data_IF_034908755321
#
_entry.id   IF_034908755321
#
_cell.length_a   1.000
_cell.length_b   1.000
_cell.length_c   1.000
_cell.angle_alpha   90.00
_cell.angle_beta   90.00
_cell.angle_gamma   90.00
#
_symmetry.space_group_name_H-M   'P 1'
#
loop_
_entity.id
_entity.type
_entity.pdbx_description
1 polymer ?
#
# COMPACT_ATOMS: atom_id res chain seq x y z
N UNK A 1 33.77 -9.49 -3.21
CA UNK A 1 33.02 -8.01 -2.91
C UNK A 1 31.50 -8.68 -2.88
N UNK A 2 31.02 -8.43 -2.17
CA UNK A 2 29.21 -8.54 -2.21
C UNK A 2 28.99 -6.93 -2.64
N UNK A 3 28.32 -6.88 -3.73
CA UNK A 3 27.45 -6.02 -4.23
C UNK A 3 26.30 -5.92 -3.55
N UNK A 4 25.53 -4.27 -3.25
CA UNK A 4 24.70 -3.90 -2.54
C UNK A 4 23.39 -5.44 -3.47
N UNK A 5 23.42 -5.31 -4.13
CA UNK A 5 22.41 -5.94 -5.34
C UNK A 5 22.59 -7.09 -4.59
N UNK A 6 23.35 -8.03 -4.73
CA UNK A 6 23.84 -9.27 -4.54
C UNK A 6 22.87 -9.30 -2.93
N UNK A 7 23.43 -8.13 -1.77
CA UNK A 7 22.85 -8.42 -0.24
C UNK A 7 21.15 -8.27 -0.65
N UNK A 8 20.44 -7.26 -1.01
CA UNK A 8 19.36 -7.01 -1.21
C UNK A 8 18.37 -9.01 -1.87
N UNK A 9 18.98 -9.28 -2.89
CA UNK A 9 18.59 -10.54 -3.45
C UNK A 9 18.81 -11.85 -2.56
N UNK A 10 19.89 -11.70 -1.61
CA UNK A 10 20.07 -12.37 -0.47
C UNK A 10 19.61 -12.40 0.57
N UNK A 11 18.94 -11.35 0.86
CA UNK A 11 17.80 -10.85 1.91
C UNK A 11 16.40 -11.18 1.92
N UNK A 12 16.09 -11.27 0.01
CA UNK A 12 14.70 -11.30 0.13
C UNK A 12 14.80 -12.80 -0.08
N UNK A 13 16.26 -13.63 -0.71
CA UNK A 13 15.65 -15.61 -0.37
C UNK A 13 15.66 -15.89 0.88
N UNK A 14 16.92 -15.38 1.57
CA UNK A 14 16.76 -16.27 2.66
C UNK A 14 15.73 -15.22 4.15
N UNK A 15 15.76 -14.08 3.83
CA UNK A 15 15.06 -12.94 4.69
C UNK A 15 13.53 -13.34 4.99
N UNK A 16 13.10 -12.97 6.71
CA UNK A 16 11.66 -13.58 6.73
C UNK A 16 10.77 -13.27 5.77
N UNK A 17 9.46 -13.83 5.96
CA UNK A 17 7.89 -13.06 5.30
C UNK A 17 7.87 -11.93 5.93
N UNK A 18 8.13 -11.19 6.80
CA UNK A 18 8.46 -9.79 7.82
C UNK A 18 9.45 -8.72 6.72
N UNK A 19 10.28 -9.34 6.36
CA UNK A 19 11.76 -8.63 5.65
C UNK A 19 10.75 -8.77 4.38
N UNK A 20 10.33 -9.56 3.49
CA UNK A 20 10.04 -9.71 2.54
C UNK A 20 8.53 -8.26 2.32
N UNK A 21 8.04 -8.23 3.28
CA UNK A 21 6.67 -7.26 3.40
C UNK A 21 7.13 -6.18 3.34
N UNK A 22 8.29 -5.55 4.05
CA UNK A 22 8.85 -4.11 4.48
C UNK A 22 9.23 -3.49 2.88
N UNK A 23 9.80 -5.09 2.65
CA UNK A 23 11.03 -4.45 1.26
C UNK A 23 9.85 -4.41 0.19
N UNK A 24 8.78 -5.02 -0.03
CA UNK A 24 7.88 -4.66 -0.84
C UNK A 24 7.28 -3.40 -0.86
N UNK A 25 6.79 -2.88 0.47
CA UNK A 25 5.94 -1.95 0.93
C UNK A 25 6.88 -0.71 0.30
N UNK A 26 8.30 -0.68 1.05
CA UNK A 26 9.49 0.37 0.41
C UNK A 26 9.35 0.29 -1.25
N UNK A 27 9.29 -0.81 -1.89
CA UNK A 27 9.62 -0.89 -3.36
C UNK A 27 8.73 -0.06 -4.15
N UNK A 28 7.63 -0.14 -3.56
CA UNK A 28 6.14 0.37 -4.34
C UNK A 28 6.38 1.70 -3.65
N UNK A 29 6.12 1.85 -2.66
CA UNK A 29 6.24 3.54 -2.49
C UNK A 29 7.81 4.15 -3.29
N UNK A 30 9.13 4.07 -3.22
CA UNK A 30 9.69 4.28 -3.78
C UNK A 30 9.32 4.33 -5.48
N UNK A 31 8.69 3.28 -6.16
CA UNK A 31 8.11 3.83 -7.62
C UNK A 31 6.97 4.24 -7.94
N UNK A 32 6.21 4.53 -6.83
CA UNK A 32 5.22 5.29 -6.99
C UNK A 32 5.71 6.78 -6.70
N UNK A 33 6.91 7.33 -5.82
CA UNK A 33 7.34 8.48 -6.21
C UNK A 33 8.25 8.78 -7.80
N UNK A 34 9.11 7.23 -8.08
CA UNK A 34 9.63 7.92 -9.19
C UNK A 34 8.97 8.16 -10.11
N UNK A 35 7.99 7.67 -10.50
CA UNK A 35 6.77 7.73 -11.11
C UNK A 35 5.69 9.22 -11.16
N UNK A 36 5.79 9.66 -10.10
CA UNK A 36 5.83 11.33 -9.77
C UNK A 36 6.77 12.56 -10.19
N UNK A 37 7.49 12.03 -10.07
CA UNK A 37 9.48 12.50 -10.27
C UNK A 37 9.00 12.80 -11.99
N UNK A 38 8.80 10.97 -12.33
CA UNK A 38 8.98 11.14 -14.14
C UNK A 38 7.84 12.49 -14.79
N UNK A 39 6.61 11.95 -13.88
CA UNK A 39 5.38 12.95 -14.08
C UNK A 39 5.71 14.74 -14.21
N UNK A 40 6.50 15.05 -13.51
CA UNK A 40 7.05 16.48 -13.18
C UNK A 40 7.89 16.71 -14.79
N UNK A 41 8.62 16.04 -14.78
CA UNK A 41 9.62 16.30 -16.00
C UNK A 41 9.25 15.95 -17.45
N UNK A 42 7.95 15.44 -17.28
CA UNK A 42 6.82 15.22 -18.67
C UNK A 42 5.99 16.32 -19.43
N UNK A 43 5.68 16.51 -17.79
CA UNK A 43 4.30 17.09 -17.72
C UNK A 43 4.04 18.47 -17.92
N UNK A 44 5.10 19.03 -17.68
CA UNK A 44 5.74 20.53 -17.96
C UNK A 44 4.72 21.50 -16.82
N UNK A 45 4.31 21.23 -15.87
CA UNK A 45 3.76 21.93 -14.61
C UNK A 45 3.95 21.13 -13.96
N UNK A 46 3.75 21.39 -12.39
CA UNK A 46 3.04 20.24 -11.32
C UNK A 46 1.54 19.82 -11.34
N UNK A 47 0.95 20.93 -11.44
CA UNK A 47 -0.80 20.84 -11.58
C UNK A 47 -0.73 19.55 -12.30
N UNK A 48 -0.22 19.27 -13.54
CA UNK A 48 -0.30 18.20 -14.50
C UNK A 48 0.26 17.05 -14.07
N UNK A 49 1.15 17.09 -13.00
CA UNK A 49 1.92 15.59 -12.32
C UNK A 49 1.06 15.38 -11.91
N UNK A 50 0.55 16.17 -10.61
CA UNK A 50 -0.57 16.02 -9.29
C UNK A 50 -1.43 15.07 -10.12
N UNK A 51 -2.55 15.87 -11.47
CA UNK A 51 -3.55 14.76 -11.54
C UNK A 51 -2.92 13.17 -12.24
N UNK A 52 -1.90 13.17 -12.88
CA UNK A 52 -1.54 11.99 -13.68
C UNK A 52 -1.14 11.20 -12.28
N UNK A 53 -0.34 11.38 -11.06
CA UNK A 53 -0.40 10.40 -10.28
C UNK A 53 -1.63 10.52 -9.45
N UNK A 54 -2.63 11.14 -9.15
CA UNK A 54 -3.72 10.94 -8.83
C UNK A 54 -4.75 9.88 -9.34
N UNK A 55 -4.71 10.14 -10.77
CA UNK A 55 -5.15 8.91 -11.04
C UNK A 55 -4.64 7.57 -11.53
N UNK A 56 -3.16 7.81 -11.36
CA UNK A 56 -2.51 6.08 -11.41
C UNK A 56 -3.11 5.50 -9.49
N UNK A 57 -2.99 6.54 -8.47
CA UNK A 57 -3.63 6.45 -7.06
C UNK A 57 -4.99 5.89 -7.55
N UNK A 58 -5.84 6.80 -8.07
CA UNK A 58 -7.30 5.70 -8.09
C UNK A 58 -7.87 4.50 -8.82
N UNK A 59 -6.38 4.17 -9.59
CA UNK A 59 -6.42 2.31 -10.50
C UNK A 59 -5.70 1.55 -9.32
N UNK A 60 -5.10 2.14 -7.59
CA UNK A 60 -4.70 0.99 -6.99
C UNK A 60 -4.92 1.28 -5.96
N UNK A 61 -5.79 2.57 -5.15
CA UNK A 61 -6.57 3.05 -4.11
C UNK A 61 -7.91 2.25 -4.21
N UNK A 62 -8.60 1.67 -2.88
CA UNK A 62 -9.98 0.97 -2.95
C UNK A 62 -10.84 2.42 -3.04
N UNK A 63 -11.61 2.26 -4.19
CA UNK A 63 -12.98 3.23 -4.10
C UNK A 63 -14.00 2.98 -3.25
N UNK A 64 -14.51 4.20 -2.72
CA UNK A 64 -15.71 3.77 -1.88
C UNK A 64 -16.76 3.37 -2.39
N UNK A 65 -16.99 4.40 -3.64
CA UNK A 65 -18.49 3.74 -4.62
C UNK A 65 -18.34 1.93 -5.37
N UNK A 66 -19.36 1.50 -4.59
CA UNK A 66 -19.28 -0.25 -4.90
C UNK A 66 -19.64 -0.40 -6.55
N UNK A 67 -19.83 0.72 -7.17
CA UNK A 67 -19.79 0.78 -9.07
C UNK A 67 -18.47 0.75 -9.23
N UNK A 68 -17.41 1.43 -8.82
CA UNK A 68 -16.12 1.62 -9.37
C UNK A 68 -15.38 0.10 -8.93
N UNK A 69 -15.29 -0.53 -7.75
CA UNK A 69 -14.68 -1.35 -6.76
C UNK A 69 -15.04 -2.67 -7.92
N UNK A 70 -16.22 -2.95 -8.30
CA UNK A 70 -16.79 -3.96 -9.39
C UNK A 70 -15.85 -3.95 -10.76
N UNK A 71 -15.39 -2.30 -11.24
CA UNK A 71 -14.94 -2.50 -12.15
C UNK A 71 -12.90 -2.88 -11.76
N UNK A 72 -12.96 -2.36 -10.70
CA UNK A 72 -11.55 -2.73 -9.87
C UNK A 72 -11.02 -3.63 -8.67
N UNK A 73 -11.14 -4.66 -9.08
CA UNK A 73 -11.56 -5.52 -7.85
C UNK A 73 -10.25 -6.00 -7.26
N UNK A 74 -8.81 -5.44 -8.15
CA UNK A 74 -7.59 -5.69 -7.41
C UNK A 74 -7.53 -4.52 -6.48
N UNK A 75 -8.07 -3.29 -6.21
CA UNK A 75 -7.63 -2.30 -5.68
C UNK A 75 -8.02 -2.91 -3.78
N UNK A 76 -8.86 -3.80 -3.90
CA UNK A 76 -8.45 -4.47 -2.03
C UNK A 76 -7.39 -5.21 -1.57
N UNK A 77 -6.35 -5.33 -2.94
CA UNK A 77 -4.81 -5.51 -2.10
C UNK A 77 -3.87 -4.55 -2.78
N UNK A 78 -4.34 -4.15 -3.31
CA UNK A 78 -2.97 -3.06 -4.24
C UNK A 78 -2.95 -1.88 -3.28
N UNK A 79 -4.09 -1.50 -2.58
CA UNK A 79 -4.21 -0.17 -1.33
C UNK A 79 -3.31 -0.62 -0.23
N UNK A 80 -3.29 -2.18 0.10
CA UNK A 80 -2.62 -2.61 1.07
C UNK A 80 -1.29 -1.71 0.50
N UNK A 81 -0.28 -1.70 -0.32
CA UNK A 81 0.99 -1.34 -0.17
C UNK A 81 1.18 0.33 -0.56
N UNK A 82 0.32 1.02 -0.96
CA UNK A 82 0.04 2.16 -1.15
C UNK A 82 0.49 3.25 -0.04
N UNK A 83 1.23 4.09 -0.03
CA UNK A 83 1.61 4.95 1.27
C UNK A 83 1.71 6.85 0.65
N UNK A 84 1.29 7.69 0.87
CA UNK A 84 0.98 8.77 0.13
C UNK A 84 2.38 9.51 1.15
N UNK A 85 2.76 9.43 2.14
CA UNK A 85 3.48 10.30 2.81
C UNK A 85 5.10 9.46 3.15
N UNK A 86 6.34 10.48 3.17
CA UNK A 86 7.44 9.19 3.50
C UNK A 86 7.38 9.03 5.44
N UNK A 87 6.42 10.15 6.44
CA UNK A 87 6.59 9.49 7.66
C UNK A 87 5.07 8.41 7.82
N UNK A 88 3.91 8.44 6.61
CA UNK A 88 3.44 7.42 6.80
C UNK A 88 3.90 5.80 6.47
N UNK A 89 4.90 6.13 5.40
CA UNK A 89 5.53 4.78 5.34
C UNK A 89 6.65 4.10 6.28
N UNK A 90 7.22 5.15 6.58
CA UNK A 90 8.22 5.29 8.21
C UNK A 90 7.69 4.28 9.24
N UNK A 91 6.20 4.63 9.31
CA UNK A 91 5.99 4.76 10.78
C UNK A 91 5.10 3.29 10.52
N UNK A 92 4.69 3.13 9.22
CA UNK A 92 3.98 1.25 9.17
C UNK A 92 5.43 0.32 8.90
N UNK A 93 6.58 0.44 8.55
CA UNK A 93 7.62 -0.27 8.74
C UNK A 93 8.08 -0.41 10.26
N UNK A 94 7.89 0.65 10.49
CA UNK A 94 8.48 0.22 12.04
C UNK A 94 7.55 -0.73 12.93
N UNK A 95 6.03 0.14 13.22
CA UNK A 95 4.93 -1.09 13.16
C UNK A 95 5.24 -2.37 12.83
N UNK A 96 4.69 -2.52 11.94
CA UNK A 96 5.49 -4.23 10.92
C UNK A 96 6.69 -4.77 11.27
N UNK A 97 7.48 -3.92 11.50
CA UNK A 97 8.69 -4.41 11.93
C UNK A 97 8.96 -5.35 13.33
N UNK A 98 8.43 -4.30 14.19
CA UNK A 98 8.37 -4.31 15.73
C UNK A 98 7.34 -5.43 15.87
N UNK A 99 6.18 -5.52 15.61
CA UNK A 99 4.68 -5.84 15.52
C UNK A 99 5.27 -7.48 15.17
N UNK A 100 5.58 -7.68 13.75
CA UNK A 100 6.33 -8.57 12.82
C UNK A 100 7.27 -9.56 13.61
N UNK A 101 8.19 -9.13 14.30
CA UNK A 101 9.45 -9.50 14.96
C UNK A 101 8.82 -9.98 16.23
N UNK A 102 8.08 -9.25 17.00
CA UNK A 102 7.31 -10.28 18.34
C UNK A 102 6.63 -11.01 17.86
N UNK A 103 5.31 -11.03 16.63
CA UNK A 103 5.03 -12.45 16.28
C UNK A 103 5.23 -13.84 15.65
N UNK A 104 6.73 -12.86 15.32
CA UNK A 104 7.88 -14.19 14.68
C UNK A 104 8.83 -15.08 15.98
N UNK A 105 8.46 -14.27 17.08
CA UNK A 105 9.12 -14.95 18.73
C UNK A 105 8.36 -16.31 18.54
N UNK A 106 6.84 -15.72 18.40
CA UNK A 106 5.94 -16.98 19.27
C UNK A 106 4.89 -17.67 18.21
N UNK A 107 5.33 -17.35 16.67
CA UNK A 107 4.05 -17.68 15.94
C UNK A 107 5.36 -18.28 14.24
N UNK A 108 4.93 -18.66 13.79
CA UNK A 108 5.49 -18.72 12.41
C UNK A 108 5.51 -18.23 10.88
N UNK A 109 6.09 -17.89 10.54
CA UNK A 109 5.90 -16.85 9.11
C UNK A 109 4.77 -17.47 8.34
N UNK A 110 4.11 -17.94 8.11
CA UNK A 110 3.34 -18.06 6.95
C UNK A 110 2.17 -17.31 7.85
N UNK A 111 2.11 -17.48 8.94
CA UNK A 111 0.60 -16.79 9.92
C UNK A 111 0.80 -15.67 9.59
N UNK A 112 1.95 -14.71 9.61
CA UNK A 112 1.81 -13.62 9.27
C UNK A 112 1.81 -12.91 7.99
N UNK A 113 2.01 -13.74 6.95
CA UNK A 113 1.22 -13.18 6.13
C UNK A 113 0.01 -13.19 6.19
N UNK A 114 -0.63 -14.32 6.64
CA UNK A 114 -2.47 -14.72 6.86
C UNK A 114 -2.34 -14.00 7.19
N UNK A 115 -2.25 -12.95 8.36
CA UNK A 115 -3.05 -12.13 9.35
C UNK A 115 -2.45 -10.40 8.73
N UNK A 116 -1.27 -10.92 7.87
CA UNK A 116 -1.13 -8.99 7.20
C UNK A 116 -2.51 -8.97 6.36
N UNK A 117 -2.60 -10.10 5.68
CA UNK A 117 -3.48 -10.14 4.45
C UNK A 117 -4.94 -9.64 4.70
N UNK A 118 -5.23 -10.84 5.57
CA UNK A 118 -6.52 -10.76 6.40
C UNK A 118 -6.74 -9.20 7.07
N UNK A 119 -5.57 -8.77 8.12
CA UNK A 119 -6.02 -7.31 8.20
C UNK A 119 -6.25 -6.31 7.24
N UNK A 120 -5.38 -6.41 6.39
CA UNK A 120 -6.17 -5.47 5.07
C UNK A 120 -7.39 -5.58 4.27
N UNK A 121 -7.45 -6.85 3.91
CA UNK A 121 -9.12 -7.54 3.71
C UNK A 121 -10.04 -6.86 4.34
N UNK A 122 -10.08 -6.98 5.76
CA UNK A 122 -10.86 -6.64 6.74
C UNK A 122 -10.91 -5.23 7.24
N UNK A 123 -10.05 -4.40 6.87
CA UNK A 123 -9.78 -2.80 6.91
C UNK A 123 -10.81 -2.04 5.79
N UNK A 124 -10.28 -2.91 4.26
CA UNK A 124 -11.33 -2.25 2.70
C UNK A 124 -12.63 -2.80 3.19
N UNK A 125 -12.80 -4.18 3.96
CA UNK A 125 -14.14 -4.58 3.85
C UNK A 125 -14.63 -3.37 4.55
N UNK A 126 -13.86 -3.03 6.22
CA UNK A 126 -14.68 -1.70 7.23
C UNK A 126 -14.71 -0.53 6.45
N UNK A 127 -13.65 -0.34 5.54
CA UNK A 127 -13.82 1.22 5.06
C UNK A 127 -15.25 1.14 4.15
N UNK A 128 -15.48 0.13 3.13
CA UNK A 128 -16.52 -0.08 2.45
C UNK A 128 -17.75 0.04 3.09
N UNK A 129 -18.41 -0.55 4.43
CA UNK A 129 -18.97 -0.50 4.93
C UNK A 129 -19.61 0.98 6.09
N UNK A 130 -18.15 1.88 6.19
CA UNK A 130 -18.28 2.35 6.57
C UNK A 130 -18.94 3.70 5.80
N UNK A 131 -17.91 3.94 4.63
CA UNK A 131 -18.72 4.85 3.84
C UNK A 131 -20.24 4.90 3.22
N UNK A 132 -20.45 3.30 3.30
CA UNK A 132 -21.69 2.97 2.41
C UNK A 132 -22.70 2.91 3.73
N UNK A 133 -22.75 2.68 4.61
CA UNK A 133 -23.48 2.35 5.60
C UNK A 133 -23.89 3.19 6.66
N UNK A 134 -23.19 4.63 7.06
CA UNK A 134 -22.87 5.67 7.89
C UNK A 134 -23.26 6.94 7.11
N UNK A 135 -24.27 7.56 7.13
CA UNK A 135 -25.20 8.73 6.40
C UNK A 135 -24.23 9.89 6.88
N UNK A 136 -23.64 9.71 7.35
CA UNK A 136 -22.67 10.96 7.27
C UNK A 136 -21.27 11.29 7.06
N UNK A 137 -21.17 9.81 5.93
CA UNK A 137 -20.05 9.84 4.38
C UNK A 137 -21.11 9.66 3.28
N UNK A 138 -22.06 9.87 3.01
CA UNK A 138 -22.42 9.34 1.76
C UNK A 138 -22.28 10.44 0.87
N UNK A 139 -21.99 11.89 1.10
CA UNK A 139 -21.82 12.85 0.64
C UNK A 139 -19.91 13.04 -0.11
N UNK A 140 -19.86 11.91 0.30
CA UNK A 140 -17.89 11.57 0.41
C UNK A 140 -17.25 10.54 -0.77
N UNK A 141 -18.71 9.77 -0.61
CA UNK A 141 -18.87 8.46 -1.40
C UNK A 141 -18.15 8.39 -2.79
N UNK A 142 -18.77 9.75 -3.71
CA UNK A 142 -18.02 9.72 -4.65
C UNK A 142 -16.62 10.09 -5.14
N UNK A 143 -15.96 10.52 -3.94
CA UNK A 143 -14.52 11.29 -4.45
C UNK A 143 -13.75 10.24 -3.10
N UNK A 144 -14.25 9.44 -2.25
CA UNK A 144 -12.94 8.79 -1.23
C UNK A 144 -12.29 7.66 -1.88
N UNK A 145 -10.94 7.76 -1.88
CA UNK A 145 -10.16 6.47 -2.09
C UNK A 145 -9.65 6.07 -0.91
N UNK A 146 -9.16 4.95 -0.18
CA UNK A 146 -8.38 4.45 0.67
C UNK A 146 -6.92 4.12 0.09
#
# INVERSE_FOLDING_TARGET
MNTIWKEIQNQFKQGSMLTRLILINIAVFVFVNLLHVIFIFTGGNTEVAEGMIGEVMGWLAVPTAIGDLAQKPWTVVTYMFLHKDLFHVLFNMLWLFWFGRIFLMYIDQKKLLGVYLAGGLSGALLYLLAYNGIPAFNEYVPYSIM
#
